data_IF_800264783414
#
_entry.id   IF_800264783414
#
_cell.length_a   1.000
_cell.length_b   1.000
_cell.length_c   1.000
_cell.angle_alpha   90.00
_cell.angle_beta   90.00
_cell.angle_gamma   90.00
#
_symmetry.space_group_name_H-M   'P 1'
#
loop_
_entity.id
_entity.type
_entity.pdbx_description
1 polymer ?
#
# COMPACT_ATOMS: atom_id res chain seq x y z
N UNK A 1 12.74 18.55 16.82
CA UNK A 1 11.24 18.41 16.72
C UNK A 1 10.78 17.24 15.44
N UNK A 2 10.32 15.95 15.64
CA UNK A 2 9.95 14.79 15.64
C UNK A 2 8.73 15.30 14.58
N UNK A 3 8.49 15.46 13.56
CA UNK A 3 7.62 15.31 11.97
C UNK A 3 7.10 14.15 12.50
N UNK A 4 5.83 14.29 12.67
CA UNK A 4 5.07 12.93 13.12
C UNK A 4 4.94 12.64 12.04
N UNK A 5 6.02 11.38 11.21
CA UNK A 5 6.02 10.55 10.43
C UNK A 5 4.38 10.04 9.97
N UNK A 6 3.45 10.46 9.06
CA UNK A 6 2.31 10.12 9.30
C UNK A 6 1.97 8.77 8.52
N UNK A 7 1.56 7.78 9.61
CA UNK A 7 1.64 6.46 8.91
C UNK A 7 1.16 6.05 7.54
N UNK A 8 1.55 5.27 7.20
CA UNK A 8 1.44 4.31 5.90
C UNK A 8 0.61 4.06 6.13
N UNK A 9 -0.53 3.95 5.13
CA UNK A 9 -1.72 3.52 4.77
C UNK A 9 -1.66 2.07 3.92
N UNK A 10 -2.13 0.90 3.79
CA UNK A 10 -1.99 0.07 2.88
C UNK A 10 -3.56 -0.73 2.71
N UNK A 11 -4.26 -0.09 1.57
CA UNK A 11 -5.93 -0.44 1.29
C UNK A 11 -5.68 -1.28 -0.20
N UNK A 12 -6.50 -2.32 0.31
CA UNK A 12 -7.01 -3.16 -0.72
C UNK A 12 -8.17 -2.71 -1.04
N UNK A 13 -7.85 -2.53 -2.59
CA UNK A 13 -9.15 -2.74 -3.35
C UNK A 13 -9.94 -3.86 -4.51
N UNK A 14 -10.92 -4.34 -4.80
CA UNK A 14 -10.93 -4.95 -6.00
C UNK A 14 -10.54 -4.59 -7.26
N UNK A 15 -10.37 -5.33 -8.44
CA UNK A 15 -9.76 -4.91 -9.80
C UNK A 15 -10.94 -3.71 -10.52
N UNK A 16 -12.46 -4.58 -9.87
CA UNK A 16 -13.01 -3.36 -10.42
C UNK A 16 -13.27 -1.69 -10.10
N UNK A 17 -12.65 -1.41 -9.25
CA UNK A 17 -13.15 -0.53 -8.01
C UNK A 17 -12.57 0.81 -9.11
N UNK A 18 -12.55 1.79 -9.10
CA UNK A 18 -12.31 2.83 -9.53
C UNK A 18 -11.60 3.85 -8.64
N UNK A 19 -10.76 4.23 -8.72
CA UNK A 19 -10.02 5.56 -7.53
C UNK A 19 -11.09 6.62 -7.30
N UNK A 20 -11.70 7.12 -8.30
CA UNK A 20 -12.70 8.61 -8.09
C UNK A 20 -14.21 7.97 -7.99
N UNK A 21 -14.23 6.49 -7.29
CA UNK A 21 -15.82 6.24 -6.63
C UNK A 21 -16.07 7.02 -5.11
N UNK A 22 -17.00 7.21 -5.40
CA UNK A 22 -17.13 8.10 -3.31
C UNK A 22 -17.25 6.66 -3.22
N UNK A 23 -17.67 5.30 -2.90
CA UNK A 23 -18.06 4.33 -2.07
C UNK A 23 -16.68 4.37 -1.11
N UNK A 24 -17.22 4.40 0.39
CA UNK A 24 -16.66 3.91 1.24
C UNK A 24 -15.06 3.39 1.35
N UNK A 25 -14.17 3.95 1.92
CA UNK A 25 -13.02 3.54 2.05
C UNK A 25 -12.95 2.36 2.47
N UNK A 26 -12.07 0.89 2.18
CA UNK A 26 -11.77 -0.24 2.83
C UNK A 26 -11.11 0.10 3.89
N UNK A 27 -10.99 -0.72 4.30
CA UNK A 27 -10.33 -1.14 5.86
C UNK A 27 -8.76 -1.22 5.25
N UNK A 28 -8.11 0.07 6.21
CA UNK A 28 -6.59 0.49 5.86
C UNK A 28 -5.71 -0.16 6.71
N UNK A 29 -4.94 -0.75 6.40
CA UNK A 29 -3.73 -1.03 7.49
C UNK A 29 -2.89 -0.24 7.85
N UNK A 30 -2.56 0.33 9.04
CA UNK A 30 -1.62 1.38 9.37
C UNK A 30 0.13 0.46 9.20
N UNK A 31 0.89 1.24 8.94
CA UNK A 31 2.30 0.90 9.33
C UNK A 31 2.63 2.34 9.63
N UNK A 32 4.16 1.68 10.63
CA UNK A 32 5.20 2.42 10.64
C UNK A 32 5.70 2.99 9.37
N UNK A 33 5.90 2.30 8.51
CA UNK A 33 7.14 2.53 7.54
C UNK A 33 6.45 2.15 6.11
N UNK A 34 7.10 2.50 4.84
CA UNK A 34 6.76 1.69 3.39
C UNK A 34 6.93 0.37 3.24
N UNK A 35 8.58 0.14 3.70
CA UNK A 35 8.82 -1.28 3.38
C UNK A 35 8.26 -2.08 4.39
N UNK A 36 7.47 -2.10 5.81
CA UNK A 36 6.82 -3.00 6.38
C UNK A 36 5.43 -3.19 5.49
N UNK A 37 5.05 -2.21 5.19
CA UNK A 37 3.40 -2.29 4.17
C UNK A 37 3.17 -2.68 3.21
N UNK A 38 4.99 -2.90 2.07
CA UNK A 38 5.28 -3.73 1.45
C UNK A 38 5.26 -4.56 1.28
N UNK A 39 6.37 -5.34 2.15
CA UNK A 39 6.21 -6.73 2.67
C UNK A 39 4.88 -7.29 3.21
N UNK A 40 3.97 -6.34 3.74
CA UNK A 40 2.96 -6.72 4.22
C UNK A 40 1.81 -7.37 3.17
N UNK A 41 2.00 -6.16 1.81
CA UNK A 41 1.52 -6.50 0.33
C UNK A 41 1.51 -7.64 0.38
N UNK A 42 3.02 -8.00 0.34
CA UNK A 42 3.36 -8.84 -0.76
C UNK A 42 3.32 -10.36 0.07
N UNK A 43 3.31 -10.53 1.30
CA UNK A 43 3.05 -11.51 1.75
C UNK A 43 2.11 -11.88 1.92
N UNK A 44 0.61 -11.25 3.05
CA UNK A 44 0.01 -11.37 2.79
C UNK A 44 -1.11 -11.32 1.32
N UNK A 45 -1.01 -11.01 0.26
CA UNK A 45 -1.62 -10.94 -0.91
C UNK A 45 -2.78 -11.80 -0.79
N UNK A 46 -3.81 -11.09 -0.80
CA UNK A 46 -5.31 -12.02 0.29
C UNK A 46 -5.84 -12.79 -1.27
N UNK A 47 -5.45 -13.58 -1.84
CA UNK A 47 -5.87 -14.59 -2.30
C UNK A 47 -5.92 -13.60 -3.85
N UNK A 48 -5.25 -13.77 -4.75
CA UNK A 48 -4.84 -12.80 -5.67
C UNK A 48 -5.90 -11.67 -6.45
N UNK A 49 -5.90 -10.83 -4.63
CA UNK A 49 -6.54 -9.27 -5.09
C UNK A 49 -5.77 -8.57 -5.72
N UNK A 50 -6.06 -8.25 -7.10
CA UNK A 50 -4.77 -7.54 -8.13
C UNK A 50 -4.84 -6.05 -7.67
N UNK A 51 -5.09 -5.36 -6.74
CA UNK A 51 -5.12 -3.99 -5.77
C UNK A 51 -4.48 -3.76 -4.28
N UNK A 52 -3.53 -3.28 -4.22
CA UNK A 52 -2.70 -2.89 -2.90
C UNK A 52 -2.46 -1.34 -3.31
N UNK A 53 -2.72 -0.27 -2.27
CA UNK A 53 -2.46 0.84 -2.83
C UNK A 53 -2.11 1.48 -1.58
N UNK A 54 -0.69 1.88 -1.50
CA UNK A 54 -0.16 2.33 -0.04
C UNK A 54 -0.01 3.65 -0.49
N UNK A 55 -0.64 4.07 0.98
CA UNK A 55 -0.64 5.56 1.03
C UNK A 55 0.90 5.89 1.67
N UNK A 56 1.71 6.73 1.48
CA UNK A 56 3.04 7.26 2.19
C UNK A 56 2.30 8.28 3.16
N UNK A 57 2.87 8.67 4.23
CA UNK A 57 2.94 9.60 5.34
C UNK A 57 2.79 10.96 4.62
N UNK A 58 3.25 11.74 3.60
CA UNK A 58 3.76 12.37 2.22
C UNK A 58 2.50 12.76 1.31
N UNK A 59 1.39 11.75 1.92
CA UNK A 59 0.33 11.46 0.68
C UNK A 59 -0.09 10.81 -0.57
N UNK A 60 1.87 10.08 -0.86
CA UNK A 60 1.83 9.60 -2.24
C UNK A 60 0.94 8.52 -2.50
N UNK A 61 0.79 7.90 -2.93
CA UNK A 61 -0.45 6.73 -3.42
C UNK A 61 0.47 5.88 -4.41
N UNK A 62 0.87 4.59 -4.15
CA UNK A 62 2.14 3.85 -5.12
C UNK A 62 0.61 2.84 -5.03
N UNK A 63 0.81 2.34 -6.07
CA UNK A 63 0.31 1.15 -6.79
C UNK A 63 0.84 -0.03 -6.67
N UNK A 64 -0.11 -1.20 -6.66
CA UNK A 64 0.36 -2.49 -7.08
C UNK A 64 1.48 -2.83 -7.61
N UNK A 65 1.92 -2.38 -8.82
CA UNK A 65 2.76 -2.28 -9.59
C UNK A 65 4.29 -1.53 -9.43
N UNK A 66 4.06 -0.62 -8.47
CA UNK A 66 4.88 0.39 -7.61
C UNK A 66 5.78 -0.47 -6.39
N UNK A 67 4.58 -1.15 -6.03
CA UNK A 67 4.57 -1.76 -4.61
C UNK A 67 5.94 -3.15 -5.16
N UNK A 68 5.53 -3.55 -5.66
CA UNK A 68 6.31 -4.96 -6.66
C UNK A 68 7.31 -4.38 -6.91
N UNK A 69 7.51 -3.30 -7.46
CA UNK A 69 8.83 -2.84 -8.15
C UNK A 69 9.77 -2.94 -6.51
N UNK A 70 9.22 -1.93 -5.87
CA UNK A 70 9.87 -1.90 -4.41
C UNK A 70 10.68 -2.95 -3.84
N UNK A 71 9.14 -4.12 -3.60
CA UNK A 71 9.62 -5.16 -3.28
C UNK A 71 10.53 -6.23 -3.63
N UNK A 72 11.13 -6.08 -5.64
CA UNK A 72 11.89 -6.63 -6.25
C UNK A 72 13.34 -6.02 -6.05
N UNK A 73 13.53 -4.56 -5.71
CA UNK A 73 14.57 -4.10 -5.60
C UNK A 73 15.39 -4.11 -4.17
N UNK A 74 14.27 -4.83 -3.37
CA UNK A 74 14.40 -4.92 -1.72
C UNK A 74 15.08 -6.48 -2.06
N UNK A 75 14.63 -7.28 -2.49
CA UNK A 75 15.14 -8.61 -3.04
C UNK A 75 16.42 -8.84 -3.18
N UNK A 76 16.88 -7.97 -3.98
CA UNK A 76 17.67 -7.86 -4.88
C UNK A 76 19.02 -7.52 -4.34
N UNK A 77 18.85 -7.00 -3.09
CA UNK A 77 20.38 -6.33 -1.97
C UNK A 77 20.78 -6.97 -0.86
#
# INVERSE_FOLDING_TARGET
MTTPQQPVRLQYWPASHSVDAPDTWPDSYEFDSVDDAVAFAMTQAPANREIAWLRTGEGEVLKYPQIQMLWELRQTH
#
